data_IF_742034055528
#
_entry.id   IF_742034055528
#
_cell.length_a   1.000
_cell.length_b   1.000
_cell.length_c   1.000
_cell.angle_alpha   90.00
_cell.angle_beta   90.00
_cell.angle_gamma   90.00
#
_symmetry.space_group_name_H-M   'P 1'
#
loop_
_entity.id
_entity.type
_entity.pdbx_description
1 polymer ?
#
# COMPACT_ATOMS: atom_id res chain seq x y z
N UNK A 1 -17.12 -47.28 -9.72
CA UNK A 1 -18.08 -47.48 -8.84
C UNK A 1 -17.63 -48.56 -8.08
N UNK A 2 -16.67 -48.25 -6.95
CA UNK A 2 -16.28 -49.76 -5.88
C UNK A 2 -17.09 -49.15 -4.73
N UNK A 3 -18.44 -49.60 -4.42
CA UNK A 3 -18.99 -49.80 -3.28
C UNK A 3 -18.41 -51.44 -2.34
N UNK A 4 -17.46 -51.19 -1.58
CA UNK A 4 -17.29 -52.08 -0.43
C UNK A 4 -18.54 -52.42 0.04
N UNK A 5 -19.13 -53.30 0.37
CA UNK A 5 -20.59 -53.54 1.39
C UNK A 5 -19.92 -52.73 2.78
N UNK A 6 -20.80 -52.22 3.58
CA UNK A 6 -20.67 -51.98 4.80
C UNK A 6 -21.27 -53.15 5.65
N UNK A 7 -20.20 -53.92 6.15
CA UNK A 7 -20.37 -55.50 6.76
C UNK A 7 -20.26 -54.72 8.56
N UNK A 8 -21.36 -53.63 8.90
CA UNK A 8 -21.29 -53.30 10.21
C UNK A 8 -21.82 -53.49 11.35
N UNK A 9 -22.23 -54.30 11.85
CA UNK A 9 -23.01 -54.51 12.72
C UNK A 9 -24.08 -54.03 13.64
N UNK A 10 -25.51 -54.04 14.18
CA UNK A 10 -25.78 -52.74 14.61
C UNK A 10 -24.82 -52.74 16.40
N UNK A 11 -24.47 -53.35 16.74
CA UNK A 11 -23.86 -53.79 17.77
C UNK A 11 -22.86 -52.68 17.78
N UNK A 12 -21.40 -52.65 16.15
CA UNK A 12 -20.49 -52.06 16.03
C UNK A 12 -20.70 -50.86 16.02
N UNK A 13 -22.52 -50.51 15.37
CA UNK A 13 -22.26 -48.91 14.95
C UNK A 13 -23.12 -48.19 16.10
N UNK A 14 -23.51 -49.02 17.16
CA UNK A 14 -23.35 -48.15 18.11
C UNK A 14 -22.40 -48.02 19.50
N UNK A 15 -20.99 -49.02 18.96
CA UNK A 15 -20.05 -48.03 19.44
C UNK A 15 -19.42 -47.20 19.36
N UNK A 16 -19.24 -47.20 18.06
CA UNK A 16 -18.81 -46.32 16.91
C UNK A 16 -19.83 -44.83 17.37
N UNK A 17 -20.91 -45.25 17.56
CA UNK A 17 -21.71 -43.38 17.77
C UNK A 17 -20.84 -43.10 19.16
N UNK A 18 -21.19 -44.02 19.89
CA UNK A 18 -20.78 -43.68 21.69
C UNK A 18 -19.15 -42.76 21.47
N UNK A 19 -18.16 -43.50 20.58
CA UNK A 19 -17.01 -42.94 21.10
C UNK A 19 -17.26 -41.82 20.25
N UNK A 20 -17.43 -41.81 19.09
CA UNK A 20 -17.48 -40.05 18.44
C UNK A 20 -18.08 -38.70 19.55
N UNK A 21 -19.82 -39.35 20.04
CA UNK A 21 -20.52 -38.67 20.97
C UNK A 21 -19.16 -38.46 22.17
N UNK A 22 -18.22 -39.18 22.57
CA UNK A 22 -17.27 -39.30 24.11
C UNK A 22 -16.12 -38.36 23.50
N UNK A 23 -15.75 -38.45 21.94
CA UNK A 23 -14.93 -37.07 21.30
C UNK A 23 -15.21 -36.21 20.98
N UNK A 24 -16.81 -35.85 21.49
CA UNK A 24 -17.12 -34.38 21.13
C UNK A 24 -17.64 -34.00 19.66
N UNK A 25 -17.95 -34.72 19.16
CA UNK A 25 -18.72 -34.62 17.60
C UNK A 25 -19.89 -35.00 18.49
N UNK A 26 -20.59 -33.31 17.62
CA UNK A 26 -21.90 -32.98 18.10
C UNK A 26 -22.76 -32.92 16.99
N UNK A 27 -21.92 -32.56 15.56
CA UNK A 27 -22.80 -32.60 14.17
C UNK A 27 -22.25 -33.17 13.10
N UNK A 28 -23.15 -33.79 11.94
CA UNK A 28 -22.43 -34.78 10.93
C UNK A 28 -22.73 -33.98 10.08
N UNK A 29 -21.86 -33.13 9.33
CA UNK A 29 -21.48 -32.10 8.19
C UNK A 29 -21.58 -33.07 7.25
N UNK A 30 -22.13 -34.65 6.65
CA UNK A 30 -21.92 -35.13 5.52
C UNK A 30 -21.52 -36.34 5.54
N UNK A 31 -21.35 -37.41 4.68
CA UNK A 31 -21.74 -38.91 4.21
C UNK A 31 -19.98 -39.31 4.53
N UNK A 32 -19.43 -38.40 3.60
CA UNK A 32 -17.71 -38.75 3.63
C UNK A 32 -16.80 -38.40 4.76
N UNK A 33 -16.13 -39.39 4.96
CA UNK A 33 -15.10 -38.48 6.00
C UNK A 33 -14.21 -37.92 5.60
N UNK A 34 -13.99 -36.68 5.87
CA UNK A 34 -12.86 -35.58 5.40
C UNK A 34 -11.38 -35.89 6.53
N UNK A 35 -10.65 -36.19 6.21
CA UNK A 35 -9.77 -36.13 6.66
C UNK A 35 -8.35 -35.35 7.03
N UNK A 36 -8.58 -34.19 8.12
CA UNK A 36 -8.34 -32.55 8.42
C UNK A 36 -6.73 -32.82 8.83
N UNK A 37 -5.79 -34.16 9.00
CA UNK A 37 -4.77 -34.29 9.21
C UNK A 37 -3.88 -34.71 8.23
N UNK A 38 -4.69 -35.08 7.03
CA UNK A 38 -3.69 -35.35 6.05
C UNK A 38 -2.84 -34.09 5.66
N UNK A 39 -1.56 -33.88 4.62
CA UNK A 39 -1.28 -32.66 4.84
C UNK A 39 -2.04 -32.60 2.86
N UNK A 40 -2.52 -31.63 2.63
CA UNK A 40 -2.83 -31.07 1.61
C UNK A 40 -2.42 -31.49 0.38
N UNK A 41 -2.61 -32.21 -0.38
CA UNK A 41 -2.41 -32.38 -2.12
C UNK A 41 -1.65 -30.88 -2.39
N UNK A 42 -0.32 -31.31 -3.08
CA UNK A 42 0.15 -29.60 -3.80
C UNK A 42 -0.91 -29.38 -4.75
N UNK A 43 -1.89 -28.29 -4.40
CA UNK A 43 -2.12 -27.54 -5.62
C UNK A 43 -1.82 -26.96 -6.89
N UNK A 44 -1.86 -27.67 -7.55
CA UNK A 44 -1.11 -27.09 -9.25
C UNK A 44 -1.33 -25.27 -8.69
N UNK A 45 -0.18 -25.29 -8.72
CA UNK A 45 -0.05 -23.77 -8.53
C UNK A 45 -1.13 -23.37 -9.85
N UNK A 46 -2.07 -22.13 -8.92
CA UNK A 46 -3.04 -21.13 -10.38
C UNK A 46 -2.39 -20.53 -11.61
N UNK A 47 -2.39 -21.49 -12.73
CA UNK A 47 -2.22 -21.18 -13.77
C UNK A 47 -2.22 -19.78 -14.02
N UNK A 48 -1.22 -18.72 -13.85
CA UNK A 48 -1.42 -17.52 -13.84
C UNK A 48 -2.44 -17.00 -15.00
N UNK A 49 -3.11 -16.03 -14.34
CA UNK A 49 -4.29 -15.49 -15.15
C UNK A 49 -3.32 -15.17 -16.55
N UNK A 50 -3.50 -15.73 -17.68
CA UNK A 50 -2.79 -15.29 -18.75
C UNK A 50 -3.20 -13.57 -19.08
N UNK A 51 -2.49 -12.57 -18.61
CA UNK A 51 -3.00 -11.46 -18.94
C UNK A 51 -3.32 -11.22 -20.46
N UNK A 52 -4.94 -11.14 -20.23
CA UNK A 52 -5.13 -10.19 -21.38
C UNK A 52 -4.51 -9.50 -21.70
N UNK A 53 -3.97 -9.19 -23.30
CA UNK A 53 -3.44 -7.97 -23.66
C UNK A 53 -3.64 -6.62 -22.86
N UNK A 54 -2.89 -6.03 -22.34
CA UNK A 54 -3.97 -4.81 -21.75
C UNK A 54 -4.04 -4.06 -22.78
N UNK A 55 -5.53 -3.31 -22.59
CA UNK A 55 -5.13 -1.90 -23.41
C UNK A 55 -4.72 -1.20 -23.11
N UNK A 56 -3.69 -0.64 -23.90
CA UNK A 56 -3.08 -0.02 -24.20
C UNK A 56 -2.71 1.55 -23.09
N UNK A 57 -1.46 1.19 -22.19
CA UNK A 57 -1.78 1.46 -20.46
C UNK A 57 -0.43 2.86 -20.80
N UNK A 58 0.19 2.86 -22.25
CA UNK A 58 0.77 4.19 -22.77
C UNK A 58 0.26 5.79 -23.02
N UNK A 59 -0.84 5.07 -24.24
CA UNK A 59 -2.12 6.34 -24.41
C UNK A 59 -2.41 7.08 -23.25
N UNK A 60 -2.75 6.21 -22.25
CA UNK A 60 -4.03 6.56 -21.17
C UNK A 60 -3.17 7.32 -20.38
N UNK A 61 -1.74 7.30 -20.29
CA UNK A 61 -0.44 8.02 -19.02
C UNK A 61 -0.53 8.77 -19.43
N UNK A 62 -0.12 9.11 -21.14
CA UNK A 62 0.32 10.52 -22.09
C UNK A 62 -0.69 11.35 -21.99
N UNK A 63 -2.29 11.18 -21.99
CA UNK A 63 -3.47 11.68 -22.30
C UNK A 63 -3.90 12.61 -20.68
N UNK A 64 -3.09 11.32 -19.93
CA UNK A 64 -3.43 11.94 -18.14
C UNK A 64 -2.19 12.95 -17.58
N UNK A 65 -1.09 12.67 -18.78
CA UNK A 65 -0.19 13.94 -18.10
C UNK A 65 -0.76 15.27 -19.06
N UNK A 66 -1.12 15.39 -20.06
CA UNK A 66 -1.38 16.37 -20.69
C UNK A 66 -2.35 17.23 -19.70
N UNK A 67 -3.06 16.48 -18.93
CA UNK A 67 -4.54 16.75 -18.66
C UNK A 67 -3.82 17.29 -16.83
N UNK A 68 -3.30 16.49 -16.57
CA UNK A 68 -2.61 16.86 -15.39
C UNK A 68 -1.83 17.80 -14.94
N UNK A 69 -1.42 18.80 -16.42
CA UNK A 69 -0.33 20.03 -16.54
C UNK A 69 -1.29 21.04 -16.61
N UNK A 70 -2.55 20.56 -16.59
CA UNK A 70 -3.18 22.31 -16.51
C UNK A 70 -3.68 22.29 -15.20
N UNK A 71 -3.85 21.80 -14.30
CA UNK A 71 -4.02 22.08 -12.84
C UNK A 71 -2.95 23.04 -12.12
N UNK A 72 -3.63 24.00 -11.73
CA UNK A 72 -3.07 25.13 -10.91
C UNK A 72 -2.32 25.36 -9.29
N UNK A 73 -4.02 24.58 -8.92
CA UNK A 73 -3.73 23.99 -7.80
C UNK A 73 -3.85 23.07 -6.99
N UNK A 74 -3.48 22.93 -5.69
CA UNK A 74 -4.00 21.19 -5.15
C UNK A 74 -5.46 20.91 -5.19
N UNK A 75 -6.66 21.66 -4.71
CA UNK A 75 -7.48 21.58 -4.75
C UNK A 75 -8.14 21.23 -6.59
N UNK A 76 -7.53 21.95 -7.43
CA UNK A 76 -8.42 21.34 -8.41
C UNK A 76 -7.61 20.20 -8.98
N UNK A 77 -6.52 19.32 -8.19
CA UNK A 77 -6.08 17.94 -9.11
C UNK A 77 -6.93 17.47 -7.75
N UNK A 78 -7.43 17.48 -6.70
CA UNK A 78 -8.32 16.79 -6.18
C UNK A 78 -9.46 17.18 -6.67
N UNK A 79 -9.94 17.89 -7.41
CA UNK A 79 -11.78 17.98 -7.56
C UNK A 79 -11.54 17.01 -9.04
N UNK A 80 -10.31 17.14 -9.75
CA UNK A 80 -9.95 16.21 -10.94
C UNK A 80 -9.92 14.75 -10.50
N UNK A 81 -9.51 14.69 -9.45
CA UNK A 81 -9.53 13.01 -9.02
C UNK A 81 -10.36 12.30 -8.16
N UNK A 82 -11.47 13.50 -7.66
CA UNK A 82 -13.01 13.04 -7.63
C UNK A 82 -14.02 12.44 -8.74
N UNK A 83 -13.85 13.49 -10.25
CA UNK A 83 -14.32 13.21 -11.03
C UNK A 83 -13.59 12.14 -12.11
N UNK A 84 -12.36 11.28 -11.77
CA UNK A 84 -11.72 10.55 -12.49
C UNK A 84 -12.27 9.12 -12.51
N UNK A 85 -13.11 8.89 -13.11
CA UNK A 85 -13.82 7.31 -13.64
C UNK A 85 -12.91 6.29 -14.68
N UNK A 86 -11.75 7.07 -15.08
CA UNK A 86 -10.76 5.92 -15.64
C UNK A 86 -10.06 4.95 -14.97
N UNK A 87 -10.05 5.29 -13.74
CA UNK A 87 -9.15 4.77 -12.82
C UNK A 87 -10.37 3.44 -12.38
N UNK A 88 -9.83 2.07 -12.63
CA UNK A 88 -10.70 0.92 -11.92
C UNK A 88 -10.78 0.91 -10.26
N UNK A 89 -9.69 1.22 -9.40
CA UNK A 89 -9.82 1.59 -8.19
C UNK A 89 -10.84 2.72 -7.40
N UNK A 90 -10.91 3.69 -8.41
CA UNK A 90 -12.01 4.91 -7.86
C UNK A 90 -13.73 4.07 -7.47
N UNK A 91 -13.65 2.61 -8.21
CA UNK A 91 -14.78 2.27 -8.49
C UNK A 91 -15.42 0.98 -6.94
N UNK A 92 -14.05 1.04 -6.91
CA UNK A 92 -13.73 -0.23 -5.35
C UNK A 92 -13.74 0.18 -4.37
N UNK A 93 -13.32 1.45 -4.53
CA UNK A 93 -12.52 2.75 -3.08
C UNK A 93 -13.96 3.09 -2.97
N UNK A 94 -13.94 3.69 -1.31
CA UNK A 94 -15.27 3.83 -0.63
C UNK A 94 -15.15 5.59 -1.06
N UNK A 95 -13.73 6.01 -0.63
CA UNK A 95 -13.83 7.60 -0.79
C UNK A 95 -12.18 7.51 -1.71
N UNK A 96 -11.67 8.72 -2.12
CA UNK A 96 -10.58 9.52 -2.61
C UNK A 96 -9.94 10.26 -1.45
N UNK A 97 -8.29 9.69 -1.19
CA UNK A 97 -7.57 9.22 -0.16
C UNK A 97 -6.07 10.35 -1.17
N UNK A 98 -6.12 11.60 -1.16
CA UNK A 98 -5.76 12.26 -1.69
C UNK A 98 -4.08 12.89 -0.95
N UNK A 99 -4.55 13.70 0.13
CA UNK A 99 -3.21 13.90 0.76
C UNK A 99 -4.21 14.51 2.43
N UNK A 100 -2.83 14.72 3.08
CA UNK A 100 -2.98 14.83 4.33
C UNK A 100 -1.66 15.97 5.18
N UNK A 101 -1.88 16.74 5.99
CA UNK A 101 -1.17 17.66 6.42
C UNK A 101 -1.07 19.01 5.39
N UNK A 102 0.63 19.49 6.08
CA UNK A 102 0.73 21.18 5.53
C UNK A 102 0.73 21.40 3.86
N UNK A 103 -0.15 22.14 2.87
CA UNK A 103 0.60 22.17 1.96
C UNK A 103 2.01 23.03 1.60
N UNK A 104 2.12 23.71 2.61
CA UNK A 104 3.35 24.28 2.23
C UNK A 104 4.57 23.64 3.00
N UNK A 105 4.46 22.89 3.53
CA UNK A 105 5.38 22.06 4.04
C UNK A 105 6.91 21.74 3.44
N UNK A 106 8.04 21.33 3.81
CA UNK A 106 8.91 21.05 3.33
C UNK A 106 9.42 20.08 3.09
N UNK A 107 9.14 19.06 3.79
CA UNK A 107 8.86 17.83 3.43
C UNK A 107 7.64 17.13 3.52
N UNK A 108 7.85 16.44 2.02
CA UNK A 108 6.92 15.27 1.74
C UNK A 108 6.89 14.12 1.51
N UNK A 109 5.89 12.98 2.20
CA UNK A 109 5.97 11.59 2.52
C UNK A 109 5.08 11.38 1.58
N UNK A 110 5.93 10.07 0.60
CA UNK A 110 5.45 9.68 -0.34
C UNK A 110 5.04 7.71 -0.12
N UNK A 111 4.01 7.50 0.07
CA UNK A 111 3.55 6.00 0.32
C UNK A 111 2.82 4.83 -1.06
N UNK A 112 2.72 4.32 -0.85
CA UNK A 112 2.03 3.11 -2.01
C UNK A 112 1.09 3.19 -2.40
N UNK A 113 -0.69 2.93 -1.48
CA UNK A 113 -2.03 3.18 -1.45
C UNK A 113 -2.73 3.30 -0.40
N UNK A 114 -3.32 3.59 0.04
CA UNK A 114 -4.65 3.61 0.39
C UNK A 114 -4.72 2.07 1.43
N UNK A 115 -4.84 2.44 2.64
CA UNK A 115 -5.45 0.99 3.38
C UNK A 115 -7.10 1.24 3.49
N UNK A 116 -7.46 0.49 4.56
CA UNK A 116 -8.97 -0.02 4.56
C UNK A 116 -9.47 1.60 5.83
N UNK A 117 -8.58 1.63 6.70
CA UNK A 117 -8.59 2.87 7.50
C UNK A 117 -8.66 4.18 6.72
N UNK A 118 -7.81 4.11 6.12
CA UNK A 118 -7.68 5.82 5.17
C UNK A 118 -8.59 5.34 4.05
N UNK A 119 -9.46 5.11 3.53
CA UNK A 119 -10.25 4.61 2.45
C UNK A 119 -11.46 5.00 3.11
N UNK A 120 -11.78 4.45 4.11
CA UNK A 120 -12.97 4.91 4.93
C UNK A 120 -13.14 6.34 5.47
N UNK A 121 -11.77 7.12 5.69
CA UNK A 121 -11.82 8.18 6.62
C UNK A 121 -11.95 9.37 5.03
N UNK A 122 -10.94 8.92 4.08
CA UNK A 122 -10.38 10.16 2.66
C UNK A 122 -8.95 10.53 3.20
N UNK A 123 -8.85 9.90 4.04
CA UNK A 123 -7.27 10.64 4.47
C UNK A 123 -6.10 9.27 4.72
N UNK A 124 -4.46 9.99 4.52
CA UNK A 124 -3.58 8.64 4.11
C UNK A 124 -3.31 8.48 5.25
N UNK A 125 -2.72 7.35 5.76
CA UNK A 125 -1.96 6.61 7.01
C UNK A 125 -2.33 7.21 8.12
N UNK A 126 -3.86 6.87 8.22
CA UNK A 126 -4.56 7.30 9.95
C UNK A 126 -5.14 5.74 10.38
N UNK A 127 -4.54 4.48 9.54
CA UNK A 127 -4.55 3.22 10.84
C UNK A 127 -3.28 3.09 11.47
N UNK A 128 -2.98 1.79 11.76
CA UNK A 128 -2.11 1.96 12.55
C UNK A 128 -0.53 1.99 12.02
N UNK A 129 -0.42 1.63 10.47
CA UNK A 129 0.75 2.14 10.14
C UNK A 129 0.96 3.51 9.85
N UNK A 130 -0.35 4.43 10.11
CA UNK A 130 -0.02 5.79 10.00
C UNK A 130 0.23 6.52 11.65
N UNK A 131 -0.43 5.40 12.39
CA UNK A 131 0.12 5.91 13.66
C UNK A 131 1.31 5.62 14.31
N UNK A 132 2.01 4.64 13.87
CA UNK A 132 3.65 4.82 13.55
C UNK A 132 4.07 5.45 12.69
N UNK A 133 3.98 5.82 11.88
CA UNK A 133 4.23 7.33 11.14
C UNK A 133 4.37 8.50 11.86
N UNK A 134 3.32 8.59 12.52
CA UNK A 134 3.47 9.87 13.53
C UNK A 134 4.33 9.89 14.89
N UNK A 135 4.34 8.49 15.23
CA UNK A 135 5.37 8.36 16.36
C UNK A 135 6.81 8.76 15.44
N UNK A 136 7.08 8.21 14.71
CA UNK A 136 8.00 8.26 13.80
C UNK A 136 8.62 9.59 13.57
N UNK A 137 7.65 10.25 13.44
CA UNK A 137 7.91 11.52 12.99
C UNK A 137 8.15 12.74 13.73
N UNK A 138 7.15 12.55 15.19
CA UNK A 138 7.44 13.03 16.31
C UNK A 138 8.55 12.89 17.12
N UNK A 139 9.05 11.62 17.03
CA UNK A 139 10.53 11.42 17.75
C UNK A 139 11.37 12.34 16.86
N UNK A 140 11.31 12.86 15.73
CA UNK A 140 12.78 13.98 15.23
C UNK A 140 12.15 15.85 14.66
N UNK A 141 10.79 15.85 15.58
CA UNK A 141 10.47 16.72 15.65
C UNK A 141 9.51 17.05 14.55
N UNK A 142 9.09 16.51 14.09
CA UNK A 142 7.53 16.36 12.52
C UNK A 142 6.16 16.16 13.04
N UNK A 143 5.69 16.70 12.25
CA UNK A 143 4.17 16.27 12.40
C UNK A 143 3.48 16.86 11.66
N UNK A 144 2.35 15.95 10.85
CA UNK A 144 1.03 16.22 9.84
C UNK A 144 0.42 17.19 10.82
N UNK A 145 -0.04 17.52 11.70
CA UNK A 145 -0.28 17.98 12.76
C UNK A 145 0.13 19.92 12.57
N UNK A 146 1.37 20.12 12.54
CA UNK A 146 2.18 21.30 12.54
C UNK A 146 1.47 22.33 11.75
N UNK A 147 1.54 23.84 11.87
CA UNK A 147 1.32 24.41 11.04
C UNK A 147 2.71 25.54 10.73
N UNK A 148 3.64 25.70 10.90
CA UNK A 148 4.73 25.66 10.54
C UNK A 148 5.32 25.09 9.48
N UNK A 149 5.93 25.48 8.64
CA UNK A 149 6.89 24.83 7.66
C UNK A 149 7.80 24.06 7.98
N UNK A 150 8.55 24.35 8.61
CA UNK A 150 9.59 23.75 9.12
C UNK A 150 9.32 22.50 9.99
N UNK A 151 8.51 22.29 10.94
CA UNK A 151 8.36 20.95 11.49
C UNK A 151 6.83 20.08 10.72
N UNK A 152 6.23 20.76 9.86
CA UNK A 152 4.72 20.18 9.39
C UNK A 152 5.36 19.53 8.08
N UNK A 153 4.91 18.34 8.16
CA UNK A 153 4.74 17.54 6.46
C UNK A 153 3.79 17.26 5.88
N UNK A 154 3.61 16.84 4.36
CA UNK A 154 2.51 16.41 3.54
C UNK A 154 2.69 15.29 3.01
N UNK A 155 1.26 14.56 3.29
CA UNK A 155 1.43 13.29 3.20
C UNK A 155 0.72 12.96 2.19
N UNK A 156 0.96 11.87 1.27
CA UNK A 156 0.13 10.93 0.04
C UNK A 156 0.70 9.94 -0.33
N UNK A 157 0.22 9.41 -1.46
CA UNK A 157 0.36 8.00 -1.91
C UNK A 157 0.76 8.50 -3.85
N UNK A 158 1.34 6.88 -4.18
CA UNK A 158 1.57 7.12 -5.23
C UNK A 158 -0.37 6.96 -5.75
N UNK A 159 -1.11 5.45 -5.49
CA UNK A 159 -1.81 5.72 -5.73
C UNK A 159 -3.10 6.14 -4.85
N UNK A 160 -4.67 7.03 -5.38
CA UNK A 160 -5.27 7.62 -4.60
C UNK A 160 -6.39 6.83 -3.91
N UNK A 161 -6.82 5.55 -4.43
CA UNK A 161 -7.74 4.59 -4.04
C UNK A 161 -7.31 3.09 -3.24
N UNK A 162 -7.99 3.12 -2.34
CA UNK A 162 -7.40 1.20 -1.98
C UNK A 162 -7.61 0.47 -2.99
N UNK A 163 -6.45 -0.44 -3.06
CA UNK A 163 -6.99 -1.65 -3.74
C UNK A 163 -7.85 -2.63 -3.54
N UNK A 164 -8.15 -3.27 -4.25
CA UNK A 164 -9.53 -4.66 -3.20
C UNK A 164 -8.46 -5.84 -2.99
N UNK A 165 -8.70 -5.65 -1.46
CA UNK A 165 -8.37 -6.89 -0.71
C UNK A 165 -6.47 -6.14 0.10
N UNK A 166 -5.98 -4.42 -0.40
CA UNK A 166 -4.88 -4.13 -0.35
C UNK A 166 -3.69 -5.25 -0.83
N UNK A 167 -4.22 -4.88 -2.28
CA UNK A 167 -2.99 -5.95 -3.28
C UNK A 167 -2.20 -4.80 -3.31
N UNK A 168 -1.26 -5.30 -3.39
CA UNK A 168 -0.13 -4.24 -4.50
C UNK A 168 -0.98 -3.64 -5.75
N UNK A 169 -0.85 -2.41 -6.06
CA UNK A 169 -1.64 -1.77 -6.94
C UNK A 169 -0.67 -2.43 -8.49
N UNK A 170 -1.24 -2.57 -9.40
CA UNK A 170 -0.87 -2.71 -11.31
C UNK A 170 0.00 -1.55 -11.67
N UNK A 171 1.41 -2.02 -12.41
CA UNK A 171 1.39 -1.05 -13.30
C UNK A 171 0.65 0.01 -14.28
N UNK A 172 -0.38 -0.29 -14.37
CA UNK A 172 -1.40 0.22 -15.51
C UNK A 172 -1.59 1.07 -14.49
N UNK A 173 -2.66 1.05 -13.14
CA UNK A 173 -3.06 1.51 -12.37
C UNK A 173 -1.71 3.02 -11.60
N UNK A 174 -0.86 2.35 -11.65
CA UNK A 174 0.14 3.41 -11.09
C UNK A 174 0.31 4.73 -12.03
N UNK A 175 0.60 3.93 -13.55
CA UNK A 175 0.79 4.55 -14.58
C UNK A 175 -0.22 5.77 -14.84
N UNK A 176 -1.70 5.10 -14.46
CA UNK A 176 -2.59 6.10 -14.32
C UNK A 176 -2.33 7.45 -13.35
N UNK A 177 -2.17 7.12 -11.96
CA UNK A 177 -2.07 8.14 -11.17
C UNK A 177 -0.72 9.30 -11.03
N UNK A 178 0.37 8.54 -11.47
CA UNK A 178 1.57 9.22 -11.82
C UNK A 178 1.18 10.67 -12.38
N UNK A 179 0.74 11.11 -13.15
CA UNK A 179 0.45 12.31 -13.42
C UNK A 179 0.24 13.44 -12.53
N UNK A 180 -0.65 12.68 -11.75
CA UNK A 180 -1.24 13.47 -10.61
C UNK A 180 -0.02 13.99 -9.23
N UNK A 181 0.76 12.89 -9.24
CA UNK A 181 1.63 12.69 -8.14
C UNK A 181 2.71 13.62 -8.96
N UNK A 182 3.18 13.76 -10.03
CA UNK A 182 3.78 14.57 -10.62
C UNK A 182 3.89 15.76 -10.67
N UNK A 183 2.42 16.14 -10.99
CA UNK A 183 1.98 18.11 -10.60
C UNK A 183 1.79 17.91 -9.10
N UNK A 184 1.74 17.59 -8.54
CA UNK A 184 0.93 17.51 -6.72
C UNK A 184 2.47 18.18 -6.71
N UNK A 185 3.49 17.23 -6.47
CA UNK A 185 4.93 17.65 -6.22
C UNK A 185 5.44 18.82 -7.10
N UNK A 186 4.98 19.36 -8.03
CA UNK A 186 5.35 20.48 -8.51
C UNK A 186 4.32 21.61 -8.01
N UNK A 187 3.44 21.64 -7.61
CA UNK A 187 3.08 22.45 -7.02
C UNK A 187 2.98 22.78 -5.61
N UNK A 188 3.11 21.27 -5.15
CA UNK A 188 3.14 21.80 -3.50
C UNK A 188 5.16 22.08 -3.35
N UNK A 189 5.73 21.64 -3.53
CA UNK A 189 7.10 22.38 -4.30
C UNK A 189 8.49 21.96 -2.79
N UNK A 190 7.99 20.60 -2.42
CA UNK A 190 8.59 19.94 -1.18
C UNK A 190 10.26 20.42 -1.47
N UNK A 191 11.17 20.83 -0.12
CA UNK A 191 12.60 20.85 -0.21
C UNK A 191 13.52 18.84 -0.44
N UNK A 192 12.10 18.64 0.37
CA UNK A 192 13.11 16.70 0.41
C UNK A 192 11.67 15.73 0.43
N UNK A 193 11.62 14.95 -0.19
CA UNK A 193 10.64 13.55 -0.45
C UNK A 193 11.34 12.60 0.22
N UNK A 194 10.30 11.68 0.95
CA UNK A 194 10.70 10.81 1.46
C UNK A 194 9.71 9.41 1.20
N UNK A 195 10.34 8.90 0.47
CA UNK A 195 9.96 7.28 0.22
C UNK A 195 9.68 6.32 0.96
N UNK A 196 8.08 6.15 1.39
CA UNK A 196 7.70 4.83 2.22
C UNK A 196 7.67 3.70 1.64
N UNK A 197 8.93 2.85 1.25
CA UNK A 197 9.15 1.80 0.66
C UNK A 197 8.82 1.50 -0.89
N UNK A 198 9.11 -0.01 -1.62
CA UNK A 198 9.70 0.14 -2.80
C UNK A 198 9.03 1.50 -3.77
N UNK A 199 7.77 0.89 -4.08
CA UNK A 199 7.28 1.56 -5.02
C UNK A 199 7.18 3.41 -5.38
N UNK A 200 6.94 4.02 -4.09
CA UNK A 200 7.24 5.56 -4.20
C UNK A 200 9.07 5.60 -4.74
N UNK A 201 9.04 4.57 -4.09
CA UNK A 201 10.83 5.42 -4.73
C UNK A 201 11.05 4.69 -6.13
N UNK A 202 10.92 3.74 -6.45
CA UNK A 202 11.14 2.99 -7.69
C UNK A 202 10.29 4.54 -8.59
N UNK A 203 8.86 4.64 -8.46
CA UNK A 203 8.16 5.78 -9.40
C UNK A 203 9.28 7.14 -9.83
N UNK A 204 9.48 7.24 -8.54
CA UNK A 204 9.79 8.78 -8.43
C UNK A 204 11.99 8.97 -8.76
N UNK A 205 12.11 7.60 -8.86
CA UNK A 205 13.80 7.29 -9.50
C UNK A 205 14.32 6.53 -10.54
N UNK A 206 12.97 6.24 -11.23
CA UNK A 206 13.17 5.22 -11.67
C UNK A 206 14.43 4.01 -11.60
N UNK A 207 14.57 3.72 -10.54
CA UNK A 207 15.31 2.26 -9.77
C UNK A 207 14.08 1.38 -9.40
N UNK A 208 14.90 0.14 -9.43
CA UNK A 208 14.17 -1.19 -9.33
C UNK A 208 14.57 -2.37 -8.33
N UNK A 209 15.85 -1.53 -7.92
CA UNK A 209 16.28 -2.32 -6.47
C UNK A 209 15.41 -2.86 -5.01
N UNK A 210 15.44 -3.65 -5.05
CA UNK A 210 14.98 -3.88 -3.39
C UNK A 210 14.62 -2.88 -2.13
N UNK A 211 13.61 -2.55 -1.83
CA UNK A 211 13.35 -1.35 -0.81
C UNK A 211 14.92 -1.50 0.43
N UNK A 212 15.17 -2.44 0.46
CA UNK A 212 16.36 -2.81 1.88
C UNK A 212 17.78 -2.50 1.30
N UNK A 213 18.01 -2.27 -0.20
CA UNK A 213 19.38 -1.86 -0.72
C UNK A 213 18.62 -0.59 -1.39
N UNK A 214 17.53 -0.34 -1.42
CA UNK A 214 17.61 1.49 -1.39
C UNK A 214 17.68 1.80 -0.39
N UNK A 215 16.88 1.96 0.81
CA UNK A 215 16.89 2.80 2.33
C UNK A 215 17.44 3.23 2.51
N UNK A 216 18.01 4.91 3.07
CA UNK A 216 19.15 5.34 4.17
C UNK A 216 19.92 6.31 2.82
N UNK A 217 20.11 5.31 1.36
CA UNK A 217 20.45 6.20 0.13
C UNK A 217 20.25 7.33 -0.43
N UNK A 218 20.94 8.92 0.33
CA UNK A 218 19.87 9.74 -0.46
C UNK A 218 20.11 9.39 -1.88
N UNK A 219 18.91 9.89 -2.79
CA UNK A 219 19.03 10.08 -4.43
C UNK A 219 18.48 11.63 -4.77
N UNK A 220 18.59 11.59 -5.76
CA UNK A 220 18.12 12.33 -6.94
C UNK A 220 16.34 12.13 -7.57
N UNK A 221 15.25 12.80 -7.03
CA UNK A 221 13.89 12.95 -8.10
C UNK A 221 13.95 13.73 -8.68
N UNK A 222 14.20 13.71 -10.10
CA UNK A 222 13.82 14.57 -11.58
C UNK A 222 12.49 14.64 -11.91
N UNK A 223 11.62 15.89 -10.83
CA UNK A 223 10.47 16.34 -11.67
C UNK A 223 10.50 17.10 -11.90
N UNK A 224 9.89 17.59 -12.98
CA UNK A 224 9.64 18.29 -13.95
C UNK A 224 10.92 19.29 -14.26
N UNK A 225 12.22 18.98 -14.43
CA UNK A 225 13.40 19.83 -14.43
C UNK A 225 14.11 20.00 -12.70
N UNK A 226 13.41 20.05 -11.82
CA UNK A 226 13.38 20.22 -10.32
C UNK A 226 14.05 18.89 -9.81
N UNK A 227 15.47 19.22 -9.45
CA UNK A 227 16.46 17.50 -8.34
C UNK A 227 15.71 18.12 -7.40
N UNK A 228 15.36 17.43 -6.67
CA UNK A 228 15.10 16.76 -5.78
C UNK A 228 15.52 16.01 -4.73
N UNK A 229 16.29 16.60 -3.72
CA UNK A 229 16.72 15.26 -2.52
C UNK A 229 15.61 14.31 -2.20
N UNK A 230 15.43 12.94 -2.22
CA UNK A 230 15.02 11.79 -1.79
C UNK A 230 15.73 10.93 -1.01
N UNK A 231 14.94 10.23 -0.05
CA UNK A 231 15.08 9.23 0.88
C UNK A 231 14.00 8.20 0.86
N UNK A 232 14.62 7.41 0.39
CA UNK A 232 13.47 6.05 0.85
C UNK A 232 14.08 5.42 1.97
N UNK A 233 12.83 4.74 2.46
CA UNK A 233 12.79 4.31 3.86
C UNK A 233 11.63 3.35 3.64
N UNK A 234 11.75 2.44 5.15
CA UNK A 234 11.08 0.84 5.14
C UNK A 234 9.66 1.89 5.39
N UNK A 235 8.17 0.85 4.59
CA UNK A 235 6.78 1.12 5.01
C UNK A 235 6.83 1.15 6.64
N UNK A 236 6.12 1.92 7.32
CA UNK A 236 5.81 1.66 8.90
C UNK A 236 4.70 0.27 8.90
N UNK A 237 3.93 0.23 7.53
CA UNK A 237 3.03 -1.56 7.55
C UNK A 237 4.34 -2.25 7.68
N UNK A 238 5.37 -2.01 6.94
CA UNK A 238 6.79 -3.21 7.09
C UNK A 238 7.40 -3.40 8.80
N UNK A 239 7.69 -2.40 9.45
CA UNK A 239 7.72 -2.08 10.31
C UNK A 239 7.09 -2.67 11.66
N UNK A 240 5.71 -2.96 11.40
CA UNK A 240 4.44 -3.77 12.07
C UNK A 240 4.40 -5.30 12.00
N UNK A 241 5.07 -5.77 10.70
CA UNK A 241 5.26 -6.74 10.96
C UNK A 241 6.76 -7.34 11.44
N UNK A 242 7.48 -6.69 10.73
CA UNK A 242 9.06 -6.69 11.08
C UNK A 242 9.60 -5.69 12.22
N UNK A 243 9.39 -5.65 13.85
CA UNK A 243 9.96 -4.79 14.33
C UNK A 243 11.21 -4.71 14.30
N UNK A 244 12.03 -5.73 14.42
CA UNK A 244 13.54 -5.52 14.84
C UNK A 244 14.31 -4.44 13.71
N UNK A 245 13.28 -4.31 12.66
CA UNK A 245 13.88 -3.64 11.49
C UNK A 245 13.54 -1.76 11.51
N UNK A 246 13.28 -1.69 12.69
CA UNK A 246 12.83 -0.30 13.41
C UNK A 246 14.08 0.88 13.85
N UNK A 247 15.15 -0.19 14.23
CA UNK A 247 16.48 0.30 14.33
C UNK A 247 16.91 1.15 12.45
N UNK A 248 16.87 0.10 11.59
CA UNK A 248 17.08 0.68 10.04
C UNK A 248 16.35 2.15 9.85
N UNK A 249 14.51 2.30 10.04
CA UNK A 249 13.81 3.38 10.02
C UNK A 249 14.47 4.64 10.58
N UNK A 250 14.66 3.95 12.06
CA UNK A 250 15.26 5.32 13.06
C UNK A 250 16.33 5.98 12.42
N UNK A 251 16.99 5.61 11.61
CA UNK A 251 19.01 5.57 11.23
C UNK A 251 18.59 6.48 9.90
N UNK A 252 17.48 6.22 8.80
CA UNK A 252 17.16 7.04 8.16
C UNK A 252 16.04 8.44 8.63
N UNK A 253 15.56 8.05 9.84
CA UNK A 253 14.82 9.62 10.64
C UNK A 253 15.89 10.58 10.76
N UNK A 254 17.15 10.20 11.51
CA UNK A 254 17.94 10.57 11.84
C UNK A 254 18.58 11.70 10.71
N UNK A 255 19.17 10.72 9.45
CA UNK A 255 19.69 11.69 8.08
C UNK A 255 18.54 12.42 7.74
N UNK A 256 17.06 12.48 7.77
CA UNK A 256 16.50 13.32 7.29
C UNK A 256 17.04 14.59 7.77
N UNK A 257 16.15 14.75 9.65
CA UNK A 257 16.74 15.30 10.26
C UNK A 257 17.65 16.37 10.18
N UNK A 258 19.14 15.61 10.41
CA UNK A 258 20.88 16.15 9.84
C UNK A 258 20.79 16.90 8.89
N UNK A 259 19.77 16.44 7.43
CA UNK A 259 19.82 17.26 6.62
C UNK A 259 18.98 18.28 6.86
N UNK A 260 17.82 18.69 7.57
CA UNK A 260 17.14 19.25 7.80
C UNK A 260 17.15 20.12 8.64
N UNK A 261 18.76 20.08 9.31
CA UNK A 261 19.53 21.07 10.05
C UNK A 261 20.33 21.68 9.56
N UNK A 262 20.53 21.82 8.10
CA UNK A 262 21.59 22.01 7.49
C UNK A 262 21.00 22.90 6.39
N UNK A 263 19.94 22.83 6.16
CA UNK A 263 19.45 24.00 5.64
C UNK A 263 18.03 25.25 5.96
#
# INVERSE_FOLDING_TARGET
>A
MDQTPNDMTPHDAAEALRWLSEMGADEIIGESPVNRLAAPAPRPAPAAPRAAPAPAAAPVAAAQGAAAAQYRTLEEIRQALEGFDACPLKKTATKLCFADGNPSARVMLVGEAPGREEDIEGRPFVGRSGQLLDRMLAAIGLSRMAQDRESAVFITNVIFWRPPGNRTPTEAETQMCLPFLTRTIELQKPDVIVCLGATPAHRLTGRSDGILKLRGKWVTANVSGRNIPLLPTLHPAYLLRQPAQKRLAWRDLLSLRQMLDAH
#
